data_IF_913064343164
#
_entry.id   IF_913064343164
#
_cell.length_a   1.000
_cell.length_b   1.000
_cell.length_c   1.000
_cell.angle_alpha   90.00
_cell.angle_beta   90.00
_cell.angle_gamma   90.00
#
_symmetry.space_group_name_H-M   'P 1'
#
loop_
_entity.id
_entity.type
_entity.pdbx_description
1 polymer ?
#
# COMPACT_ATOMS: atom_id res chain seq x y z
N UNK A 1 6.64 -5.48 0.36
CA UNK A 1 6.94 -6.00 -0.92
C UNK A 1 7.39 -6.56 -1.90
N UNK A 2 6.85 -7.68 -2.69
CA UNK A 2 7.85 -8.54 -3.09
C UNK A 2 9.30 -7.74 -3.66
N UNK A 3 9.08 -6.63 -4.64
CA UNK A 3 9.88 -6.15 -5.07
C UNK A 3 10.86 -5.19 -3.80
N UNK A 4 10.83 -5.08 -2.62
CA UNK A 4 11.55 -4.70 -1.62
C UNK A 4 12.62 -5.70 -1.50
N UNK A 5 12.03 -7.15 -1.12
CA UNK A 5 12.37 -7.87 -0.72
C UNK A 5 13.46 -8.62 -1.78
N UNK A 6 13.28 -8.61 -2.77
CA UNK A 6 14.25 -8.55 -4.47
C UNK A 6 15.34 -7.57 -3.95
N UNK A 7 15.24 -6.37 -4.03
CA UNK A 7 16.20 -5.13 -3.40
C UNK A 7 16.90 -5.56 -2.17
N UNK A 8 16.47 -6.10 -1.12
CA UNK A 8 17.12 -6.39 0.02
C UNK A 8 17.88 -7.06 0.00
N UNK A 9 17.23 -8.78 -1.32
CA UNK A 9 18.07 -9.87 -1.29
C UNK A 9 19.56 -9.69 -2.10
N UNK A 10 19.06 -8.75 -3.06
CA UNK A 10 20.42 -8.53 -4.26
C UNK A 10 21.23 -7.24 -3.93
N UNK A 11 20.91 -6.84 -2.25
CA UNK A 11 21.88 -5.60 -2.28
C UNK A 11 21.53 -4.26 -3.02
N UNK A 12 20.32 -3.80 -3.78
CA UNK A 12 20.34 -3.20 -4.56
C UNK A 12 20.81 -1.57 -3.97
N UNK A 13 21.29 -0.89 -4.55
CA UNK A 13 21.76 0.56 -3.84
C UNK A 13 20.48 1.62 -4.39
N UNK A 14 20.15 2.50 -3.39
CA UNK A 14 19.22 3.08 -3.67
C UNK A 14 19.20 3.46 -4.71
N UNK A 15 20.10 4.25 -5.08
CA UNK A 15 20.18 5.04 -6.69
C UNK A 15 19.23 4.48 -7.83
N UNK A 16 20.08 3.00 -7.67
CA UNK A 16 19.45 2.43 -8.93
C UNK A 16 18.46 1.19 -8.74
N UNK A 17 17.40 1.54 -7.08
CA UNK A 17 16.12 0.83 -7.27
C UNK A 17 15.04 1.17 -8.25
N UNK A 18 14.91 2.90 -8.45
CA UNK A 18 14.05 3.39 -9.31
C UNK A 18 14.19 2.46 -10.67
N UNK A 19 15.13 2.81 -11.24
CA UNK A 19 15.85 2.21 -12.44
C UNK A 19 15.42 0.80 -13.02
N UNK A 20 15.71 0.37 -12.30
CA UNK A 20 15.45 -1.43 -11.96
C UNK A 20 13.96 -1.91 -12.13
N UNK A 21 12.76 -1.06 -11.19
CA UNK A 21 11.54 -1.01 -11.06
C UNK A 21 11.19 -0.27 -12.07
N UNK A 22 11.26 1.04 -12.90
CA UNK A 22 10.39 1.08 -13.95
C UNK A 22 11.03 0.57 -15.20
N UNK A 23 12.13 -0.74 -15.13
CA UNK A 23 12.39 -1.42 -16.43
C UNK A 23 11.07 -2.58 -16.12
N UNK A 24 11.12 -2.67 -15.15
CA UNK A 24 10.29 -3.73 -15.19
C UNK A 24 8.68 -3.45 -15.52
N UNK A 25 8.10 -2.16 -15.78
CA UNK A 25 7.04 -1.54 -16.15
C UNK A 25 6.77 -2.11 -17.47
N UNK A 26 5.28 -2.68 -17.85
CA UNK A 26 4.77 -3.02 -18.32
C UNK A 26 3.56 -2.74 -19.02
N UNK A 27 2.96 -2.46 -20.40
CA UNK A 27 1.75 -2.06 -20.25
C UNK A 27 1.54 -0.83 -19.80
N UNK A 28 -0.12 -0.73 -19.08
CA UNK A 28 -0.55 0.36 -18.34
C UNK A 28 0.34 1.04 -17.43
N UNK A 29 1.33 0.25 -16.67
CA UNK A 29 2.14 1.05 -15.83
C UNK A 29 3.42 1.72 -16.57
N UNK A 30 3.75 1.41 -17.72
CA UNK A 30 4.69 2.08 -18.89
C UNK A 30 4.19 3.60 -19.10
N UNK A 31 3.05 2.97 -19.56
CA UNK A 31 2.18 4.27 -20.23
C UNK A 31 1.98 5.37 -18.69
N UNK A 32 2.10 4.67 -17.62
CA UNK A 32 1.48 6.15 -16.56
C UNK A 32 2.51 6.22 -16.64
N UNK A 33 4.02 5.72 -16.39
CA UNK A 33 5.12 6.27 -16.05
C UNK A 33 5.73 7.42 -16.90
N UNK A 34 5.64 7.24 -17.87
CA UNK A 34 5.98 8.21 -19.54
C UNK A 34 5.05 9.16 -19.09
N UNK A 35 3.74 9.22 -19.06
CA UNK A 35 3.11 10.31 -18.72
C UNK A 35 3.44 10.95 -17.60
N UNK A 36 3.89 10.39 -16.49
CA UNK A 36 4.30 11.25 -15.26
C UNK A 36 5.31 11.67 -15.31
N UNK A 37 6.41 11.46 -15.98
CA UNK A 37 7.87 11.97 -16.46
C UNK A 37 7.68 13.15 -17.14
N UNK A 38 6.81 12.68 -18.49
CA UNK A 38 5.78 14.12 -19.05
C UNK A 38 5.63 15.50 -18.61
N UNK A 39 4.46 14.79 -17.76
CA UNK A 39 4.02 15.55 -16.77
C UNK A 39 5.07 16.46 -15.56
N UNK A 40 5.93 16.02 -14.93
CA UNK A 40 7.12 16.43 -14.06
C UNK A 40 7.94 17.58 -14.75
N UNK A 41 8.35 17.18 -16.28
CA UNK A 41 9.07 17.85 -17.22
C UNK A 41 8.32 19.01 -17.66
N UNK A 42 6.97 19.03 -17.37
CA UNK A 42 6.06 20.44 -17.69
C UNK A 42 5.77 21.02 -16.94
N UNK A 43 6.09 20.81 -15.62
CA UNK A 43 5.78 21.59 -14.01
C UNK A 43 7.34 22.39 -13.79
N UNK A 44 8.23 21.31 -14.06
CA UNK A 44 9.89 21.65 -14.05
C UNK A 44 9.94 21.07 -12.54
N UNK A 45 9.04 20.34 -12.39
CA UNK A 45 9.25 18.98 -11.31
C UNK A 45 10.90 18.90 -10.47
N UNK A 46 11.39 18.35 -9.93
CA UNK A 46 12.48 16.81 -9.78
C UNK A 46 11.90 15.91 -10.51
N UNK A 47 12.98 14.81 -11.24
CA UNK A 47 12.99 13.84 -11.77
C UNK A 47 13.16 12.84 -10.61
N UNK A 48 11.99 11.97 -10.69
CA UNK A 48 11.63 10.65 -9.26
C UNK A 48 13.23 9.57 -9.20
N UNK A 49 14.07 10.43 -8.64
CA UNK A 49 15.38 9.64 -7.71
C UNK A 49 15.33 8.76 -6.77
N UNK A 50 14.33 8.80 -5.96
CA UNK A 50 14.43 8.03 -4.77
C UNK A 50 13.33 6.89 -4.70
N UNK A 51 13.88 5.64 -4.27
CA UNK A 51 12.53 4.80 -4.27
C UNK A 51 11.23 5.41 -3.48
N UNK A 52 11.10 5.71 -2.52
CA UNK A 52 10.12 6.29 -1.69
C UNK A 52 9.38 6.96 -2.57
N UNK A 53 9.86 8.32 -3.04
CA UNK A 53 8.97 8.91 -4.45
C UNK A 53 8.71 7.79 -5.50
N UNK A 54 8.47 7.27 -5.96
CA UNK A 54 8.25 6.30 -7.04
C UNK A 54 7.19 5.49 -5.91
N UNK A 55 8.04 4.67 -4.96
CA UNK A 55 6.49 4.20 -4.35
C UNK A 55 5.43 5.28 -3.84
N UNK A 56 5.35 6.03 -3.47
CA UNK A 56 4.59 7.21 -3.05
C UNK A 56 3.86 7.56 -4.76
N UNK A 57 4.23 7.41 -5.70
CA UNK A 57 3.67 7.60 -6.77
C UNK A 57 2.54 6.52 -6.94
N UNK A 58 3.31 5.35 -6.45
CA UNK A 58 2.65 4.47 -7.40
C UNK A 58 1.34 4.31 -6.21
N UNK A 59 1.77 3.96 -5.10
CA UNK A 59 0.37 4.33 -4.62
C UNK A 59 -0.54 5.13 -4.66
N UNK A 60 -0.26 7.07 -4.56
CA UNK A 60 -1.54 7.32 -5.05
C UNK A 60 -2.19 7.07 -6.61
N UNK A 61 -0.88 6.62 -7.60
CA UNK A 61 -2.36 5.90 -8.87
C UNK A 61 -3.00 4.70 -8.26
N UNK A 62 -2.55 3.85 -7.87
CA UNK A 62 -3.49 2.87 -7.59
C UNK A 62 -4.02 2.49 -6.31
N UNK A 63 -4.28 3.29 -5.32
CA UNK A 63 -4.47 3.70 -3.69
C UNK A 63 -5.55 4.46 -3.77
N UNK A 64 -6.76 4.58 -3.85
CA UNK A 64 -7.73 5.80 -4.00
C UNK A 64 -7.68 6.34 -2.84
N UNK A 65 -7.72 7.82 -2.43
CA UNK A 65 -7.85 8.86 -1.38
C UNK A 65 -8.83 7.71 -0.42
N UNK A 66 -9.86 7.25 -0.67
CA UNK A 66 -11.21 6.89 -0.30
C UNK A 66 -10.81 5.50 0.35
N UNK A 67 -9.74 4.42 -0.30
CA UNK A 67 -9.28 3.05 -0.06
C UNK A 67 -9.36 2.95 1.51
N UNK A 68 -8.82 3.78 2.91
CA UNK A 68 -8.95 3.08 3.97
C UNK A 68 -9.78 3.86 4.41
N UNK A 69 -11.04 4.59 4.47
CA UNK A 69 -11.94 4.66 4.47
C UNK A 69 -13.09 3.45 4.21
N UNK A 70 -13.00 2.91 2.78
CA UNK A 70 -13.60 1.43 2.56
C UNK A 70 -13.06 0.35 3.24
N UNK A 71 -11.67 0.48 3.36
CA UNK A 71 -11.31 -0.95 4.42
C UNK A 71 -12.29 -0.42 6.24
N UNK A 72 -11.70 0.85 6.47
CA UNK A 72 -13.13 1.25 7.99
C UNK A 72 -14.31 0.60 7.89
N UNK A 73 -15.25 0.87 6.77
CA UNK A 73 -16.41 -0.10 6.42
C UNK A 73 -16.60 -1.06 6.54
N UNK A 74 -15.51 -1.76 5.53
CA UNK A 74 -15.86 -3.38 5.45
C UNK A 74 -15.39 -3.89 7.11
N UNK A 75 -14.63 -3.12 7.68
CA UNK A 75 -14.06 -3.81 9.19
C UNK A 75 -15.65 -3.61 10.15
N UNK A 76 -16.46 -2.43 9.95
CA UNK A 76 -17.30 -2.51 10.67
C UNK A 76 -18.54 -3.04 10.54
N UNK A 77 -18.78 -3.41 9.09
CA UNK A 77 -19.71 -4.73 8.41
C UNK A 77 -19.61 -5.32 8.68
N UNK A 78 -18.18 -6.00 9.29
CA UNK A 78 -17.96 -7.56 9.31
C UNK A 78 -18.46 -8.10 10.11
N UNK A 79 -19.67 -9.45 9.99
CA UNK A 79 -19.99 -10.08 10.69
C UNK A 79 -19.73 -11.32 10.68
N UNK A 80 -19.40 -12.72 11.30
CA UNK A 80 -19.23 -13.75 11.75
C UNK A 80 -20.29 -14.38 10.35
N UNK A 81 -21.46 -14.15 11.28
CA UNK A 81 -22.66 -14.90 10.21
C UNK A 81 -22.41 -16.36 9.65
N UNK A 82 -22.25 -16.82 8.54
CA UNK A 82 -21.59 -17.93 7.88
C UNK A 82 -20.26 -18.97 7.92
N UNK A 83 -19.72 -17.56 8.92
CA UNK A 83 -18.08 -17.49 7.83
C UNK A 83 -17.42 -18.86 9.27
N UNK A 84 -16.68 -19.45 8.97
CA UNK A 84 -16.29 -19.97 10.63
C UNK A 84 -15.22 -18.80 10.99
N UNK A 85 -15.40 -19.34 12.82
CA UNK A 85 -14.01 -18.55 13.35
C UNK A 85 -12.88 -17.83 12.79
N UNK A 86 -12.27 -18.94 12.02
CA UNK A 86 -11.22 -19.20 12.03
C UNK A 86 -10.75 -17.62 10.41
N UNK A 87 -12.03 -17.84 9.94
CA UNK A 87 -11.91 -16.91 8.45
C UNK A 87 -12.48 -15.80 8.94
N UNK A 88 -13.56 -15.78 9.91
CA UNK A 88 -13.75 -14.12 10.29
C UNK A 88 -12.35 -13.58 10.86
N UNK A 89 -11.28 -14.29 11.53
CA UNK A 89 -10.28 -13.81 12.18
C UNK A 89 -9.19 -13.42 11.15
N UNK A 90 -9.27 -13.96 10.16
CA UNK A 90 -8.58 -13.89 8.85
C UNK A 90 -8.48 -12.59 8.37
N UNK A 91 -9.80 -12.41 8.06
CA UNK A 91 -10.92 -11.27 7.61
C UNK A 91 -10.82 -10.26 8.35
N UNK A 92 -10.70 -9.84 9.31
CA UNK A 92 -10.68 -9.33 10.00
C UNK A 92 -9.29 -8.66 10.12
N UNK A 93 -8.27 -9.14 10.84
CA UNK A 93 -6.83 -9.14 10.82
C UNK A 93 -6.40 -8.76 9.55
N UNK A 94 -7.08 -9.31 8.41
CA UNK A 94 -6.10 -8.74 7.06
C UNK A 94 -6.62 -7.08 6.85
N UNK A 95 -7.91 -6.52 7.78
CA UNK A 95 -8.62 -5.31 7.13
C UNK A 95 -7.80 -4.43 7.92
N UNK A 96 -7.29 -4.28 9.38
CA UNK A 96 -6.59 -3.99 10.75
C UNK A 96 -5.28 -3.73 9.80
N UNK A 97 -4.53 -4.48 9.51
CA UNK A 97 -3.10 -4.87 8.51
C UNK A 97 -3.20 -3.91 7.74
N UNK A 98 -3.85 -3.54 6.48
CA UNK A 98 -4.27 -2.75 5.39
C UNK A 98 -4.78 -1.57 5.61
N UNK A 99 -5.26 -1.44 6.47
CA UNK A 99 -5.86 -0.17 7.06
C UNK A 99 -4.70 0.50 7.85
N UNK A 100 -3.80 0.11 8.45
CA UNK A 100 -2.55 0.38 9.28
C UNK A 100 -2.93 0.79 10.66
N UNK A 101 -4.48 -0.03 11.05
CA UNK A 101 -4.99 0.08 12.46
C UNK A 101 -4.36 -0.77 13.21
N UNK A 102 -3.43 -0.35 14.31
CA UNK A 102 -3.10 -1.40 15.58
C UNK A 102 -4.35 -1.49 16.01
N UNK A 103 -4.12 -2.92 16.69
CA UNK A 103 -5.39 -2.91 18.35
C UNK A 103 -4.22 -2.71 18.96
N UNK A 104 -4.83 -1.67 19.65
CA UNK A 104 -4.37 -1.01 20.80
C UNK A 104 -5.04 -2.00 21.96
N UNK A 105 -4.21 -3.00 22.32
CA UNK A 105 -4.88 -4.09 23.81
C UNK A 105 -5.64 -2.92 24.83
N UNK A 106 -6.38 -1.93 24.81
CA UNK A 106 -6.71 -1.42 25.70
C UNK A 106 -7.92 -0.76 25.46
N UNK A 107 -8.78 -2.00 25.45
CA UNK A 107 -10.42 -1.80 26.03
C UNK A 107 -10.53 -3.00 26.73
N UNK A 108 -9.87 -3.04 28.12
CA UNK A 108 -10.35 -3.45 29.14
C UNK A 108 -11.71 -3.77 29.40
N UNK A 109 -12.98 -4.37 29.08
CA UNK A 109 -14.04 -4.74 29.75
C UNK A 109 -14.00 -3.89 31.38
N UNK A 110 -14.54 -2.87 31.26
CA UNK A 110 -14.64 -1.97 32.02
C UNK A 110 -15.85 -2.03 32.66
N UNK A 111 -16.30 -3.64 32.88
CA UNK A 111 -17.47 -4.56 33.64
C UNK A 111 -17.42 -3.50 34.96
N UNK A 112 -17.37 -2.72 35.45
CA UNK A 112 -18.02 -1.99 36.68
C UNK A 112 -19.54 -2.72 36.94
N UNK A 113 -19.52 -3.53 37.83
CA UNK A 113 -20.76 -4.14 38.45
C UNK A 113 -20.78 -2.84 39.76
#
# INVERSE_FOLDING_TARGET
>A
MKVEQIFTCHHVSEERKVSLATLSFQGHAMYWWTSLVRDRRLHNDPPIQYWNELRSALRRRHIPSYYIRELINKLQRLHQKNMTVEDYRQTMELYLMRAGIREEENITVLTGF
#
